data_IF_181261398854
#
_entry.id   IF_181261398854
#
_cell.length_a   1.000
_cell.length_b   1.000
_cell.length_c   1.000
_cell.angle_alpha   90.00
_cell.angle_beta   90.00
_cell.angle_gamma   90.00
#
_symmetry.space_group_name_H-M   'P 1'
#
loop_
_entity.id
_entity.type
_entity.pdbx_description
1 polymer ?
#
# COMPACT_ATOMS: atom_id res chain seq x y z
N UNK A 1 -22.03 1.72 -8.97
CA UNK A 1 -21.41 2.16 -9.92
C UNK A 1 -20.64 2.07 -10.57
N UNK A 2 -19.76 1.20 -11.35
CA UNK A 2 -18.20 1.12 -12.07
C UNK A 2 -17.25 2.30 -12.34
N UNK A 3 -16.77 3.00 -10.73
CA UNK A 3 -15.72 3.79 -10.98
C UNK A 3 -15.26 4.16 -12.42
N UNK A 4 -15.09 5.18 -12.86
CA UNK A 4 -14.76 5.21 -14.31
C UNK A 4 -13.10 5.04 -14.86
N UNK A 5 -12.91 3.73 -15.31
CA UNK A 5 -11.22 3.63 -15.70
C UNK A 5 -10.17 4.54 -15.62
N UNK A 6 -10.42 5.50 -15.69
CA UNK A 6 -9.58 6.89 -15.74
C UNK A 6 -9.15 7.08 -14.06
N UNK A 7 -9.82 7.20 -13.00
CA UNK A 7 -9.79 6.96 -11.66
C UNK A 7 -9.21 5.97 -11.43
N UNK A 8 -8.80 4.87 -11.84
CA UNK A 8 -8.15 3.20 -11.15
C UNK A 8 -6.73 4.00 -11.95
N UNK A 9 -6.20 4.29 -12.96
CA UNK A 9 -5.28 4.46 -13.54
C UNK A 9 -4.72 5.35 -12.78
N UNK A 10 -5.11 6.67 -12.17
CA UNK A 10 -4.83 7.45 -10.90
C UNK A 10 -4.18 6.80 -9.54
N UNK A 11 -5.02 6.06 -9.08
CA UNK A 11 -4.93 5.03 -7.95
C UNK A 11 -4.11 4.38 -8.07
N UNK A 12 -4.09 3.28 -9.43
CA UNK A 12 -2.62 2.20 -9.70
C UNK A 12 -1.90 2.96 -9.15
N UNK A 13 -1.33 4.31 -10.02
CA UNK A 13 0.05 5.11 -10.23
C UNK A 13 0.50 5.39 -8.62
N UNK A 14 -0.64 5.92 -7.78
CA UNK A 14 -0.11 5.98 -5.93
C UNK A 14 0.26 5.04 -5.51
N UNK A 15 -0.16 3.96 -5.55
CA UNK A 15 -0.54 2.58 -5.28
C UNK A 15 0.97 1.78 -5.36
N UNK A 16 1.13 2.00 -7.13
CA UNK A 16 2.75 0.98 -7.19
C UNK A 16 3.84 1.86 -6.85
N UNK A 17 3.79 3.83 -7.12
CA UNK A 17 4.44 4.55 -6.15
C UNK A 17 4.72 4.22 -4.44
N UNK A 18 4.22 4.22 -3.73
CA UNK A 18 3.68 4.22 -2.30
C UNK A 18 5.20 2.61 -2.26
N UNK A 19 4.75 1.77 -2.64
CA UNK A 19 4.96 0.51 -3.07
C UNK A 19 6.84 0.15 -3.49
N UNK A 20 6.69 1.64 -3.95
CA UNK A 20 8.33 0.96 -4.57
C UNK A 20 9.00 2.13 -3.30
N UNK A 21 8.20 2.91 -2.95
CA UNK A 21 9.25 4.04 -2.27
C UNK A 21 9.47 3.41 -0.79
N UNK A 22 8.72 2.23 -0.46
CA UNK A 22 8.63 1.58 1.05
C UNK A 22 9.92 0.35 0.70
N UNK A 23 9.45 0.00 -0.71
CA UNK A 23 11.05 -1.11 -1.39
C UNK A 23 11.96 -0.79 -1.28
N UNK A 24 12.14 0.40 -1.54
CA UNK A 24 13.56 1.05 -1.98
C UNK A 24 14.15 1.21 -0.38
N UNK A 25 13.63 1.53 0.63
CA UNK A 25 13.56 1.41 1.95
C UNK A 25 13.70 0.09 3.08
N UNK A 26 13.70 -0.81 2.10
CA UNK A 26 13.88 -2.23 2.69
C UNK A 26 12.99 -2.33 3.45
N UNK A 27 11.22 -2.08 3.28
CA UNK A 27 10.42 -2.65 3.84
C UNK A 27 10.03 -4.06 3.37
N UNK A 28 9.48 -5.14 4.42
CA UNK A 28 9.79 -6.43 4.75
C UNK A 28 7.70 -6.80 3.76
N UNK A 29 7.72 -7.36 3.18
CA UNK A 29 6.62 -7.98 2.63
C UNK A 29 5.60 -6.70 1.89
N UNK A 30 6.19 -6.12 0.96
CA UNK A 30 5.29 -5.20 0.54
C UNK A 30 4.04 -5.46 -0.69
N UNK A 31 3.36 -5.04 -0.60
CA UNK A 31 1.64 -6.05 -1.57
C UNK A 31 1.19 -4.81 -1.68
N UNK A 32 0.21 -5.10 -2.85
CA UNK A 32 -0.82 -4.20 -3.52
C UNK A 32 -2.00 -5.15 -3.56
N UNK A 33 -2.83 -4.90 -2.68
CA UNK A 33 -4.32 -5.26 -2.65
C UNK A 33 -5.24 -4.78 -3.42
N UNK A 34 -6.22 -5.18 -4.39
CA UNK A 34 -7.15 -4.67 -5.05
C UNK A 34 -8.24 -4.62 -4.55
N UNK A 35 -9.09 -3.76 -3.89
CA UNK A 35 -9.61 -3.48 -3.02
C UNK A 35 -11.51 -3.14 -3.64
N UNK A 36 -11.06 -2.34 -4.99
CA UNK A 36 -11.91 -1.59 -6.04
C UNK A 36 -13.58 -2.78 -5.99
N UNK A 37 -13.46 -3.92 -5.87
CA UNK A 37 -14.69 -4.80 -6.12
C UNK A 37 -15.39 -4.64 -4.88
N UNK A 38 -14.47 -4.55 -3.53
CA UNK A 38 -14.82 -5.34 -2.34
C UNK A 38 -15.56 -3.89 -1.48
N UNK A 39 -14.82 -2.90 -1.51
CA UNK A 39 -15.51 -1.60 -0.95
C UNK A 39 -15.63 -0.15 -1.95
N UNK A 40 -16.19 0.73 -1.44
CA UNK A 40 -17.05 1.73 -2.63
C UNK A 40 -16.21 2.73 -2.62
N UNK A 41 -15.33 3.00 -1.78
CA UNK A 41 -14.38 3.79 -1.80
C UNK A 41 -12.59 4.14 -1.99
N UNK A 42 -12.33 3.37 -1.69
CA UNK A 42 -10.94 2.38 -1.58
C UNK A 42 -10.30 1.83 -2.94
N UNK A 43 -9.64 2.24 -3.49
CA UNK A 43 -8.79 1.35 -5.08
C UNK A 43 -7.91 -0.06 -4.67
N UNK A 44 -7.38 0.63 -3.91
CA UNK A 44 -6.01 -0.16 -3.63
C UNK A 44 -5.65 0.36 -1.76
N UNK A 45 -5.49 -1.27 -1.36
CA UNK A 45 -4.66 -1.38 -0.30
C UNK A 45 -2.93 -1.23 -0.34
N UNK A 46 -2.05 -0.44 0.24
CA UNK A 46 -0.72 -1.15 0.29
C UNK A 46 -0.55 -1.38 1.65
N UNK A 47 0.37 -2.71 1.80
CA UNK A 47 0.66 -2.85 3.13
C UNK A 47 1.89 -3.30 2.91
N UNK A 48 2.69 -2.95 4.22
CA UNK A 48 4.63 -2.74 4.34
C UNK A 48 4.28 -3.10 5.52
N UNK A 49 5.66 -3.61 5.78
CA UNK A 49 6.50 -3.46 7.15
C UNK A 49 7.57 -2.76 7.46
N UNK A 50 7.80 -2.14 8.71
CA UNK A 50 9.18 -1.90 9.16
C UNK A 50 9.58 -2.78 10.15
N UNK A 51 11.13 -2.88 10.44
CA UNK A 51 11.75 -3.89 11.08
C UNK A 51 11.46 -2.74 12.88
N UNK A 52 11.69 -1.62 12.25
CA UNK A 52 12.24 -1.19 13.94
C UNK A 52 11.09 0.63 13.92
N UNK A 53 10.87 1.44 15.03
CA UNK A 53 9.81 2.25 14.79
C UNK A 53 10.82 3.41 14.11
N UNK A 54 12.09 3.75 13.69
CA UNK A 54 13.08 4.49 13.49
C UNK A 54 12.64 4.29 11.58
N UNK A 55 13.00 2.76 11.09
CA UNK A 55 12.27 3.08 9.61
C UNK A 55 11.19 2.41 9.50
N UNK A 56 10.29 2.48 9.96
CA UNK A 56 8.71 2.76 9.71
C UNK A 56 8.83 4.17 9.70
N UNK A 57 9.26 5.20 10.35
CA UNK A 57 8.82 6.60 10.27
C UNK A 57 9.51 7.04 9.23
N UNK A 58 10.50 6.72 8.61
CA UNK A 58 11.68 6.54 7.42
C UNK A 58 10.76 6.10 5.89
N UNK A 59 9.95 5.29 6.06
CA UNK A 59 8.78 4.47 5.22
C UNK A 59 7.94 5.14 5.17
N UNK A 60 7.54 5.88 6.17
CA UNK A 60 6.15 6.79 6.40
C UNK A 60 6.72 7.94 4.77
N UNK A 61 8.03 9.12 5.21
CA UNK A 61 8.19 9.90 5.36
C UNK A 61 8.67 9.61 3.83
N UNK A 62 8.84 8.45 3.55
CA UNK A 62 9.60 8.48 2.32
C UNK A 62 8.31 7.90 0.71
N UNK A 63 7.44 7.44 1.50
CA UNK A 63 6.17 7.10 0.53
C UNK A 63 5.41 8.68 0.42
N UNK A 64 5.58 9.17 1.57
CA UNK A 64 4.47 10.55 1.17
C UNK A 64 5.49 11.30 0.39
N UNK A 65 7.09 11.83 0.46
CA UNK A 65 7.33 12.04 -0.61
C UNK A 65 7.36 11.74 -1.78
N UNK A 66 8.01 10.44 -2.15
CA UNK A 66 7.47 9.54 -3.16
C UNK A 66 6.10 10.15 -4.38
N UNK A 67 5.02 9.81 -3.59
CA UNK A 67 3.62 10.23 -3.63
C UNK A 67 3.88 12.01 -4.24
N UNK A 68 4.17 13.02 -3.39
CA UNK A 68 4.13 14.14 -3.85
C UNK A 68 4.77 14.71 -4.93
N UNK A 69 5.70 13.59 -4.99
CA UNK A 69 6.50 13.73 -6.40
C UNK A 69 5.54 13.73 -7.82
N UNK A 70 4.11 12.84 -7.62
CA UNK A 70 3.21 12.58 -8.89
C UNK A 70 2.62 13.90 -8.39
N UNK A 71 2.31 14.71 -7.74
CA UNK A 71 1.34 15.41 -7.54
C UNK A 71 0.51 15.31 -6.42
N UNK A 72 0.78 14.16 -5.77
CA UNK A 72 -0.48 13.69 -4.49
C UNK A 72 -0.32 13.90 -3.40
N UNK A 73 -1.20 14.08 -2.72
CA UNK A 73 -0.81 14.28 -0.97
C UNK A 73 -2.20 13.42 -0.40
N UNK A 74 -1.67 12.27 1.09
CA UNK A 74 -2.22 11.81 1.87
C UNK A 74 -3.64 13.10 2.49
N UNK A 75 -4.61 13.02 2.17
CA UNK A 75 -5.99 13.71 3.16
C UNK A 75 -5.53 13.48 4.25
N UNK A 76 -5.01 12.28 4.79
CA UNK A 76 -5.42 11.98 6.19
C UNK A 76 -3.87 11.38 6.77
N UNK A 77 -3.38 11.48 7.65
CA UNK A 77 -2.11 10.41 8.32
C UNK A 77 -2.86 9.95 9.12
N UNK A 78 -3.02 9.16 9.59
CA UNK A 78 -3.15 8.34 11.19
C UNK A 78 -2.07 7.61 11.91
N UNK A 79 -2.10 7.86 13.22
CA UNK A 79 -0.86 6.92 14.02
C UNK A 79 0.50 7.56 13.70
N UNK A 80 1.35 6.94 14.58
CA UNK A 80 2.73 7.34 14.47
C UNK A 80 3.50 6.12 14.35
N UNK A 81 5.24 6.55 14.56
CA UNK A 81 6.17 5.79 14.62
C UNK A 81 5.88 4.65 16.11
N UNK A 82 5.47 5.09 16.80
CA UNK A 82 5.37 4.55 18.47
C UNK A 82 4.15 4.26 18.42
N UNK A 83 2.93 3.94 17.79
CA UNK A 83 1.63 3.72 17.58
C UNK A 83 2.26 2.05 16.60
N UNK A 84 3.26 1.68 16.14
CA UNK A 84 3.50 0.62 15.67
C UNK A 84 2.44 0.61 14.07
N UNK A 85 1.44 1.15 13.88
CA UNK A 85 0.65 1.31 12.75
C UNK A 85 0.25 2.15 12.46
N UNK A 86 0.84 3.07 11.11
CA UNK A 86 0.94 4.27 10.74
C UNK A 86 -0.29 4.25 9.19
N UNK A 87 -1.34 4.99 9.33
CA UNK A 87 -1.63 4.96 8.32
C UNK A 87 -1.90 6.73 7.35
N UNK A 88 -1.64 6.01 5.97
CA UNK A 88 -1.94 6.80 5.16
C UNK A 88 -2.98 6.90 4.06
N UNK A 89 -3.70 7.87 4.22
CA UNK A 89 -5.05 7.89 2.93
C UNK A 89 -5.15 9.12 2.09
N UNK A 90 -5.66 8.52 0.70
CA UNK A 90 -4.86 8.86 -0.08
C UNK A 90 -6.67 9.04 -0.71
N UNK A 91 -7.75 8.53 -0.57
CA UNK A 91 -8.93 8.31 -0.28
C UNK A 91 -8.84 6.95 -1.24
N UNK A 92 -8.56 6.96 -2.50
CA UNK A 92 -8.80 5.97 -3.64
C UNK A 92 -7.53 4.88 -3.25
N UNK A 93 -6.60 5.17 -2.45
CA UNK A 93 -5.44 4.47 -2.11
C UNK A 93 -5.25 4.61 -0.69
N UNK A 94 -4.90 3.38 0.04
CA UNK A 94 -4.85 3.47 1.57
C UNK A 94 -3.43 2.52 1.86
N UNK A 95 -2.59 3.46 2.87
CA UNK A 95 -0.74 2.79 2.53
C UNK A 95 -1.31 2.71 4.33
N UNK A 96 -0.77 1.25 4.70
CA UNK A 96 -0.24 0.68 5.95
C UNK A 96 0.79 0.37 6.03
N UNK A 97 1.54 1.02 7.01
CA UNK A 97 2.64 0.62 7.05
C UNK A 97 2.64 0.22 8.74
N UNK A 98 3.12 -0.78 8.86
CA UNK A 98 3.14 -1.77 10.34
C UNK A 98 4.63 -2.03 10.96
N UNK A 99 4.83 -2.44 12.22
CA UNK A 99 5.35 -3.12 12.97
C UNK A 99 5.24 -4.14 12.58
N UNK A 100 6.31 -5.26 12.55
CA UNK A 100 6.13 -6.50 12.00
C UNK A 100 5.29 -7.58 12.80
N UNK A 101 5.29 -7.40 14.23
CA UNK A 101 4.64 -7.92 15.16
C UNK A 101 3.67 -7.61 15.32
N UNK A 102 2.84 -6.49 14.45
CA UNK A 102 1.64 -5.66 14.80
C UNK A 102 0.67 -5.96 13.58
N UNK A 103 1.43 -6.43 12.23
CA UNK A 103 0.93 -6.56 11.01
C UNK A 103 0.02 -8.28 11.80
N UNK A 104 0.81 -9.32 12.10
CA UNK A 104 1.13 -11.00 12.61
C UNK A 104 -0.32 -10.36 13.35
N UNK A 105 -0.38 -9.80 14.24
CA UNK A 105 -1.63 -9.63 15.16
C UNK A 105 -2.96 -8.95 14.48
N UNK A 106 -2.67 -8.09 12.99
CA UNK A 106 -4.33 -7.88 13.07
C UNK A 106 -4.72 -8.22 11.90
N UNK A 107 -3.45 -8.93 10.65
CA UNK A 107 -3.86 -10.20 9.92
C UNK A 107 -4.68 -9.18 8.79
N UNK A 108 -4.86 -8.28 8.73
CA UNK A 108 -5.36 -7.84 7.43
C UNK A 108 -5.17 -8.29 6.32
N UNK A 109 -4.67 -9.21 5.93
CA UNK A 109 -4.08 -9.87 4.19
C UNK A 109 -5.30 -10.96 4.75
N UNK A 110 -5.84 -11.83 5.89
CA UNK A 110 -6.62 -12.45 6.43
C UNK A 110 -8.03 -12.43 5.91
N UNK A 111 -8.25 -10.88 6.17
CA UNK A 111 -9.43 -10.08 6.13
C UNK A 111 -9.99 -10.12 4.65
N UNK A 112 -8.64 -9.59 3.62
CA UNK A 112 -9.01 -9.71 2.12
C UNK A 112 -8.23 -10.60 1.19
N UNK A 113 -8.40 -11.22 2.11
CA UNK A 113 -7.63 -12.78 1.22
C UNK A 113 -8.27 -13.18 0.00
N UNK A 114 -9.75 -12.27 -0.10
CA UNK A 114 -10.05 -12.71 -1.40
C UNK A 114 -9.25 -11.71 -2.51
N UNK A 115 -8.83 -10.54 -2.38
CA UNK A 115 -8.28 -9.33 -2.93
C UNK A 115 -7.42 -9.71 -3.83
N UNK A 116 -7.76 -9.36 -5.29
CA UNK A 116 -6.91 -9.79 -6.05
C UNK A 116 -5.11 -9.19 -5.82
N UNK A 117 -4.11 -9.75 -6.32
CA UNK A 117 -2.85 -8.87 -6.13
C UNK A 117 -2.29 -8.24 -7.28
N UNK A 118 -2.10 -6.88 -7.00
CA UNK A 118 -1.35 -5.98 -7.91
C UNK A 118 0.08 -6.04 -7.96
N UNK A 119 0.72 -6.49 -8.99
CA UNK A 119 2.06 -6.50 -9.33
C UNK A 119 2.63 -4.96 -9.43
N UNK A 120 4.10 -4.74 -8.23
CA UNK A 120 4.40 -3.56 -8.60
C UNK A 120 5.92 -3.22 -8.70
N UNK A 121 6.58 -4.35 -8.78
CA UNK A 121 7.96 -4.25 -9.65
C UNK A 121 7.48 -5.04 -10.80
N UNK A 122 8.65 -4.85 -11.67
CA UNK A 122 9.05 -5.74 -12.88
C UNK A 122 8.90 -7.00 -12.89
N UNK A 123 9.31 -7.67 -12.03
CA UNK A 123 9.35 -9.28 -11.80
C UNK A 123 8.30 -9.99 -11.15
N UNK A 124 7.42 -9.46 -10.44
CA UNK A 124 5.86 -10.00 -10.24
C UNK A 124 4.97 -10.38 -11.40
N UNK A 125 5.47 -9.69 -12.50
CA UNK A 125 4.47 -9.49 -13.50
C UNK A 125 4.27 -11.16 -14.18
N UNK A 126 5.90 -11.86 -13.89
CA UNK A 126 5.90 -13.20 -14.61
C UNK A 126 5.43 -14.02 -13.86
N UNK A 127 4.56 -14.15 -12.34
CA UNK A 127 4.58 -15.36 -11.67
C UNK A 127 2.80 -15.16 -12.11
N UNK A 128 2.03 -14.10 -12.37
CA UNK A 128 0.61 -14.18 -12.63
C UNK A 128 0.28 -15.19 -13.63
N UNK A 129 1.12 -15.37 -14.53
CA UNK A 129 1.14 -15.77 -16.02
C UNK A 129 1.36 -17.43 -16.30
N UNK A 130 1.38 -17.80 -15.16
CA UNK A 130 1.56 -19.39 -15.40
C UNK A 130 0.35 -20.24 -14.56
N UNK A 131 -0.77 -20.35 -14.82
CA UNK A 131 -1.18 -21.54 -14.74
C UNK A 131 -1.40 -21.61 -15.68
N UNK A 132 -1.10 -23.56 -16.33
CA UNK A 132 -2.16 -23.87 -17.28
C UNK A 132 -3.36 -24.93 -17.14
#
# INVERSE_FOLDING_TARGET
MPGSDANHAGSREIAVTAARAAAAKQAVDVTILDVHGLIVITDYFVICSGQTDRQIKTLVEEVERAVREIGEKPIRREGDADSRWVLLDYIDVVVHVFAQEEREYYDLERLWRDAPRLGWNATDQAAAGSLD
#
